data_IF_707379218327
#
_entry.id   IF_707379218327
#
_cell.length_a   1.000
_cell.length_b   1.000
_cell.length_c   1.000
_cell.angle_alpha   90.00
_cell.angle_beta   90.00
_cell.angle_gamma   90.00
#
_symmetry.space_group_name_H-M   'P 1'
#
loop_
_entity.id
_entity.type
_entity.pdbx_description
1 polymer ?
#
# COMPACT_ATOMS: atom_id res chain seq x y z
N UNK A 1 14.94 -32.17 -31.42
CA UNK A 1 14.59 -30.80 -32.41
C UNK A 1 12.82 -30.06 -31.89
N UNK A 2 12.47 -30.90 -31.37
CA UNK A 2 10.84 -30.40 -30.52
C UNK A 2 11.13 -29.31 -29.25
N UNK A 3 12.27 -29.84 -28.11
CA UNK A 3 12.71 -29.48 -27.34
C UNK A 3 13.36 -28.30 -27.65
N UNK A 4 13.82 -27.93 -28.89
CA UNK A 4 15.24 -26.99 -29.03
C UNK A 4 13.84 -25.57 -29.14
N UNK A 5 12.67 -25.84 -30.07
CA UNK A 5 11.78 -25.28 -30.47
C UNK A 5 11.02 -24.36 -29.04
N UNK A 6 10.39 -25.47 -28.57
CA UNK A 6 10.25 -24.78 -27.23
C UNK A 6 11.12 -23.82 -26.47
N UNK A 7 12.10 -24.10 -25.88
CA UNK A 7 13.74 -23.43 -25.36
C UNK A 7 13.51 -21.94 -26.54
N UNK A 8 13.45 -22.02 -27.40
CA UNK A 8 14.02 -20.71 -28.07
C UNK A 8 12.53 -19.97 -28.23
N UNK A 9 11.39 -20.42 -28.03
CA UNK A 9 10.19 -19.62 -27.82
C UNK A 9 9.55 -19.16 -26.65
N UNK A 10 9.96 -19.96 -25.46
CA UNK A 10 10.36 -19.38 -23.96
C UNK A 10 11.27 -18.15 -24.28
N UNK A 11 12.90 -18.38 -24.49
CA UNK A 11 13.47 -17.08 -23.91
C UNK A 11 13.27 -15.76 -25.34
N UNK A 12 12.17 -15.98 -26.53
CA UNK A 12 12.03 -14.95 -27.54
C UNK A 12 10.91 -13.98 -26.92
N UNK A 13 9.91 -15.38 -25.58
CA UNK A 13 8.48 -14.46 -25.10
C UNK A 13 9.16 -13.66 -23.76
N UNK A 14 10.61 -14.39 -23.29
CA UNK A 14 11.26 -14.46 -21.31
C UNK A 14 11.67 -13.08 -21.29
N UNK A 15 12.65 -12.44 -22.08
CA UNK A 15 12.95 -11.24 -21.72
C UNK A 15 12.66 -10.01 -21.46
N UNK A 16 11.74 -9.91 -23.15
CA UNK A 16 11.45 -8.46 -23.02
C UNK A 16 10.31 -8.03 -22.49
N UNK A 17 8.85 -8.90 -22.29
CA UNK A 17 8.06 -9.19 -21.96
C UNK A 17 7.93 -8.58 -19.95
N UNK A 18 9.06 -9.57 -19.43
CA UNK A 18 9.77 -9.94 -18.08
C UNK A 18 9.87 -7.82 -17.90
N UNK A 19 11.42 -7.91 -18.68
CA UNK A 19 11.58 -6.23 -18.33
C UNK A 19 10.28 -4.87 -18.43
N UNK A 20 9.97 -5.44 -19.61
CA UNK A 20 8.54 -4.05 -19.93
C UNK A 20 7.58 -3.86 -18.87
N UNK A 21 7.50 -5.61 -18.53
CA UNK A 21 6.08 -5.54 -17.05
C UNK A 21 7.20 -5.00 -15.89
N UNK A 22 8.01 -4.96 -15.48
CA UNK A 22 8.61 -5.09 -13.84
C UNK A 22 9.01 -3.02 -14.27
N UNK A 23 9.27 -2.80 -15.49
CA UNK A 23 9.55 -1.38 -15.97
C UNK A 23 8.77 -0.73 -16.17
N UNK A 24 7.28 -1.01 -16.93
CA UNK A 24 5.75 -0.35 -16.23
C UNK A 24 5.37 -0.42 -14.88
N UNK A 25 5.65 -1.27 -14.57
CA UNK A 25 4.92 -1.56 -12.66
C UNK A 25 5.90 -0.54 -12.07
N UNK A 26 7.19 -0.66 -12.37
CA UNK A 26 8.04 0.35 -11.53
C UNK A 26 7.48 1.67 -11.63
N UNK A 27 7.53 2.06 -12.83
CA UNK A 27 7.30 3.68 -13.37
C UNK A 27 5.91 3.78 -12.65
N UNK A 28 4.75 3.09 -12.76
CA UNK A 28 3.36 3.48 -12.74
C UNK A 28 3.85 3.61 -11.30
N UNK A 29 4.21 2.62 -10.32
CA UNK A 29 4.73 2.59 -9.18
C UNK A 29 5.20 3.60 -8.48
N UNK A 30 6.43 4.41 -9.40
CA UNK A 30 6.76 5.60 -8.80
C UNK A 30 5.83 6.79 -8.88
N UNK A 31 4.83 6.94 -10.31
CA UNK A 31 4.26 8.03 -9.96
C UNK A 31 3.53 7.97 -9.42
N UNK A 32 2.07 6.96 -8.94
CA UNK A 32 1.42 6.68 -8.29
C UNK A 32 1.70 6.91 -6.92
N UNK A 33 2.80 6.34 -6.65
CA UNK A 33 3.55 6.51 -5.08
C UNK A 33 3.69 7.72 -4.47
N UNK A 34 4.38 8.56 -5.32
CA UNK A 34 4.50 9.87 -4.80
C UNK A 34 3.22 10.68 -4.92
N UNK A 35 2.46 10.89 -5.38
CA UNK A 35 1.05 11.66 -5.53
C UNK A 35 0.20 11.34 -4.18
N UNK A 36 0.33 9.87 -4.21
CA UNK A 36 -0.71 8.86 -2.60
C UNK A 36 0.34 8.87 -1.55
N UNK A 37 1.58 9.45 -1.52
CA UNK A 37 2.55 9.66 -0.43
C UNK A 37 2.22 11.21 -0.03
N UNK A 38 1.78 12.13 -0.54
CA UNK A 38 0.84 13.33 -0.51
C UNK A 38 -0.51 13.48 0.31
N UNK A 39 -1.33 12.18 0.73
CA UNK A 39 -2.21 11.86 1.73
C UNK A 39 -1.73 10.86 2.77
N UNK A 40 -0.26 10.53 3.17
CA UNK A 40 -0.17 10.32 3.87
C UNK A 40 -0.51 11.04 5.47
N UNK A 41 -0.89 10.57 6.16
CA UNK A 41 -0.65 10.88 7.59
C UNK A 41 0.47 10.69 8.22
N UNK A 42 1.09 11.68 9.32
CA UNK A 42 2.14 11.45 10.01
C UNK A 42 2.03 10.44 11.02
N UNK A 43 0.87 9.76 11.66
CA UNK A 43 0.25 9.13 11.93
C UNK A 43 0.19 7.43 11.56
N UNK A 44 0.49 7.43 9.91
CA UNK A 44 0.40 6.54 9.64
C UNK A 44 1.82 5.52 8.96
N UNK A 45 1.60 4.78 10.06
CA UNK A 45 3.07 3.87 10.32
C UNK A 45 3.03 2.57 8.88
N UNK A 46 2.26 2.12 8.76
CA UNK A 46 1.80 1.38 8.09
C UNK A 46 2.10 1.08 6.02
N UNK A 47 2.69 0.91 5.54
CA UNK A 47 2.87 0.42 4.35
C UNK A 47 3.63 1.82 3.75
N UNK A 48 4.36 2.70 4.42
CA UNK A 48 5.06 3.80 4.48
C UNK A 48 6.43 3.88 4.32
N UNK A 49 7.30 4.09 3.36
CA UNK A 49 8.39 3.95 4.00
C UNK A 49 9.47 4.66 4.79
N UNK A 50 10.10 4.27 5.69
CA UNK A 50 11.19 4.42 6.30
C UNK A 50 10.09 4.83 7.56
N UNK A 51 8.94 3.76 8.12
CA UNK A 51 8.15 3.61 9.38
C UNK A 51 7.83 1.88 9.45
N UNK A 52 8.24 1.86 10.61
CA UNK A 52 7.90 0.88 11.06
C UNK A 52 7.35 0.13 11.48
N UNK A 53 6.63 -1.08 12.44
CA UNK A 53 5.41 -0.99 13.03
C UNK A 53 5.76 -0.79 14.67
N UNK A 54 7.10 -0.47 14.96
CA UNK A 54 7.41 0.16 16.23
C UNK A 54 7.25 1.17 16.15
N UNK A 55 7.09 2.08 15.33
CA UNK A 55 6.75 3.27 15.53
C UNK A 55 5.10 3.21 16.17
N UNK A 56 4.35 2.39 15.45
CA UNK A 56 2.77 2.72 15.87
C UNK A 56 2.90 2.19 17.43
N UNK A 57 3.65 1.28 17.71
CA UNK A 57 3.76 0.82 19.15
C UNK A 57 4.35 2.17 19.83
N UNK A 58 5.03 3.02 19.39
CA UNK A 58 5.72 4.06 20.27
C UNK A 58 4.55 5.18 20.44
N UNK A 59 3.73 5.35 19.04
CA UNK A 59 2.65 6.41 19.17
C UNK A 59 1.58 6.03 19.86
N UNK A 60 0.87 4.22 19.79
CA UNK A 60 0.13 3.87 21.05
C UNK A 60 0.42 4.48 22.36
N UNK A 61 2.04 4.07 22.75
CA UNK A 61 2.24 4.20 24.05
C UNK A 61 2.25 5.65 24.48
N UNK A 62 2.27 6.39 24.28
CA UNK A 62 2.43 8.00 23.86
C UNK A 62 0.67 8.56 23.98
N UNK A 63 -0.56 7.74 23.30
CA UNK A 63 -1.32 8.37 23.38
C UNK A 63 -2.44 7.68 24.84
N UNK A 64 -1.99 6.38 24.80
CA UNK A 64 -3.09 5.65 25.71
C UNK A 64 -2.74 6.14 27.24
N UNK A 65 -1.93 6.82 27.70
CA UNK A 65 -2.04 8.17 28.80
C UNK A 65 -3.14 8.73 29.23
N UNK A 66 -3.26 9.39 27.83
CA UNK A 66 -4.47 10.52 27.92
C UNK A 66 -5.92 9.74 27.84
N UNK A 67 -6.01 7.93 27.68
CA UNK A 67 -7.22 8.21 28.20
C UNK A 67 -7.18 8.10 29.70
N UNK A 68 -6.42 7.64 30.47
CA UNK A 68 -6.86 7.74 31.66
C UNK A 68 -6.51 9.45 32.30
N UNK A 69 -6.68 10.25 31.48
CA UNK A 69 -6.79 11.71 32.19
C UNK A 69 -8.40 11.73 32.60
N UNK A 70 -8.85 12.32 34.12
CA UNK A 70 -10.11 12.63 33.73
C UNK A 70 -10.61 14.19 33.22
N UNK A 71 -11.42 13.78 31.97
CA UNK A 71 -11.94 15.00 31.32
C UNK A 71 -13.54 14.65 31.43
N UNK A 72 -14.17 15.76 31.49
CA UNK A 72 -15.47 15.40 31.33
C UNK A 72 -16.41 14.58 30.27
N UNK A 73 -17.05 13.64 30.40
CA UNK A 73 -17.33 13.28 29.12
C UNK A 73 -16.58 11.75 29.15
N UNK A 74 -15.46 11.14 29.65
CA UNK A 74 -14.84 9.90 29.60
C UNK A 74 -13.99 10.13 27.94
N UNK A 75 -13.03 9.02 27.98
CA UNK A 75 -12.14 9.16 27.13
C UNK A 75 -12.29 7.62 26.66
N UNK A 76 -12.19 7.93 25.25
CA UNK A 76 -12.60 6.41 24.13
C UNK A 76 -11.46 5.96 23.76
N UNK A 77 -11.24 4.78 23.30
CA UNK A 77 -10.31 4.57 22.26
C UNK A 77 -11.18 3.60 21.50
N UNK A 78 -10.66 3.51 19.72
CA UNK A 78 -11.96 2.94 19.05
C UNK A 78 -10.71 1.95 18.25
N UNK A 79 -10.49 0.72 18.45
CA UNK A 79 -9.92 -0.14 17.17
C UNK A 79 -10.62 -0.13 16.33
N UNK A 80 -10.23 0.08 15.14
CA UNK A 80 -10.83 -0.38 13.54
C UNK A 80 -10.19 -1.50 13.06
N UNK A 81 -10.21 -2.70 12.67
CA UNK A 81 -10.00 -3.64 12.25
C UNK A 81 -10.18 -4.22 10.80
N UNK A 82 -10.19 -4.00 9.64
CA UNK A 82 -10.59 -4.04 8.27
C UNK A 82 -10.35 -5.67 8.32
N UNK A 83 -11.32 -6.35 7.94
CA UNK A 83 -11.48 -7.42 7.51
C UNK A 83 -10.68 -7.65 5.98
N UNK A 84 -9.98 -8.86 5.90
CA UNK A 84 -9.46 -8.57 4.51
C UNK A 84 -9.40 -7.47 3.47
N UNK A 85 -8.69 -6.55 3.81
CA UNK A 85 -9.39 -5.45 3.44
C UNK A 85 -8.96 -5.25 1.44
N UNK A 86 -7.86 -6.47 0.87
CA UNK A 86 -7.63 -6.22 -0.23
C UNK A 86 -8.77 -7.08 -1.31
N UNK A 87 -8.77 -7.72 -0.40
CA UNK A 87 -10.45 -8.93 -0.99
C UNK A 87 -11.65 -8.56 -0.99
N UNK A 88 -11.91 -7.41 -0.13
CA UNK A 88 -13.20 -6.72 -0.16
C UNK A 88 -13.22 -4.99 -0.85
N UNK A 89 -11.83 -4.57 -1.23
CA UNK A 89 -12.10 -3.42 -1.82
C UNK A 89 -12.45 -3.48 -3.05
N UNK A 90 -13.94 -2.85 -3.62
CA UNK A 90 -14.49 -2.42 -4.83
C UNK A 90 -13.04 -2.09 -5.74
N UNK A 91 -12.84 -2.60 -6.66
CA UNK A 91 -11.92 -2.32 -7.84
C UNK A 91 -12.46 -0.75 -8.37
N UNK A 92 -13.77 -0.99 -8.61
CA UNK A 92 -14.34 0.02 -9.20
C UNK A 92 -14.33 1.43 -8.32
N UNK A 93 -14.27 1.37 -7.03
CA UNK A 93 -13.33 2.56 -6.20
C UNK A 93 -12.56 2.61 -6.32
N UNK A 94 -11.38 1.92 -6.44
CA UNK A 94 -9.62 2.05 -6.79
C UNK A 94 -9.78 3.30 -8.23
N UNK A 95 -10.44 2.80 -9.26
CA UNK A 95 -10.47 2.97 -10.83
C UNK A 95 -10.62 4.39 -10.79
N UNK A 96 -11.60 4.80 -9.71
CA UNK A 96 -12.53 6.07 -9.41
C UNK A 96 -11.68 7.18 -8.79
N UNK A 97 -10.68 6.60 -7.77
CA UNK A 97 -9.92 7.34 -7.05
C UNK A 97 -8.94 7.60 -7.55
N UNK A 98 -8.43 6.55 -8.13
CA UNK A 98 -7.34 6.93 -9.66
C UNK A 98 -7.59 8.12 -10.09
N UNK A 99 -8.68 8.19 -10.80
CA UNK A 99 -9.08 8.93 -11.97
C UNK A 99 -9.04 10.27 -11.14
N UNK A 100 -9.68 10.67 -10.00
CA UNK A 100 -9.31 11.65 -8.99
C UNK A 100 -8.75 12.28 -8.57
N UNK A 101 -7.48 11.29 -8.90
CA UNK A 101 -5.84 11.92 -8.45
C UNK A 101 -4.92 12.03 -10.22
N UNK A 102 -5.66 11.98 -11.15
CA UNK A 102 -5.34 12.28 -12.44
C UNK A 102 -4.53 11.17 -12.77
N UNK A 103 -4.87 9.93 -12.91
CA UNK A 103 -3.98 8.86 -13.22
C UNK A 103 -5.01 7.96 -14.45
#
# INVERSE_FOLDING_TARGET
MVSQVYSMFVVRISLKMIFLKQFEIFFLQGRVFLKLFEFTLEEQSGFVTGRTAADSVLLAQEVFPFLHKKVRGHNVAIKLDMMKAFDEVSLQFISLFLLNLAF
#
